data_IF_003526413105
#
_entry.id   IF_003526413105
#
_cell.length_a   1.000
_cell.length_b   1.000
_cell.length_c   1.000
_cell.angle_alpha   90.00
_cell.angle_beta   90.00
_cell.angle_gamma   90.00
#
_symmetry.space_group_name_H-M   'P 1'
#
loop_
_entity.id
_entity.type
_entity.pdbx_description
1 polymer ?
#
# COMPACT_ATOMS: atom_id res chain seq x y z
N UNK A 1 -31.15 -6.36 6.54
CA UNK A 1 -29.91 -5.96 6.98
C UNK A 1 -28.43 -6.20 5.77
N UNK A 2 -27.79 -5.45 5.77
CA UNK A 2 -26.86 -5.63 4.54
C UNK A 2 -25.74 -5.74 5.73
N UNK A 3 -24.77 -7.02 5.27
CA UNK A 3 -23.66 -7.11 6.05
C UNK A 3 -22.67 -6.38 6.06
N UNK A 4 -22.41 -5.34 6.81
CA UNK A 4 -20.96 -5.18 7.28
C UNK A 4 -20.28 -5.88 6.80
N UNK A 5 -19.78 -5.76 4.81
CA UNK A 5 -18.74 -6.49 4.81
C UNK A 5 -17.62 -5.81 5.39
N UNK A 6 -16.83 -7.45 6.05
CA UNK A 6 -15.66 -6.35 7.05
C UNK A 6 -14.39 -6.00 6.22
N UNK A 7 -14.15 -4.81 6.31
CA UNK A 7 -13.15 -3.82 5.98
C UNK A 7 -11.92 -4.99 5.60
N UNK A 8 -11.47 -5.11 4.37
CA UNK A 8 -11.16 -6.61 3.82
C UNK A 8 -9.60 -6.56 4.40
N UNK A 9 -9.11 -7.11 5.08
CA UNK A 9 -7.27 -6.98 5.71
C UNK A 9 -6.62 -7.49 4.26
N UNK A 10 -7.13 -8.17 3.13
CA UNK A 10 -7.05 -8.34 2.01
C UNK A 10 -6.79 -7.00 0.96
N UNK A 11 -7.78 -5.99 1.05
CA UNK A 11 -7.75 -4.46 0.80
C UNK A 11 -6.47 -3.78 1.49
N UNK A 12 -6.02 -3.65 2.10
CA UNK A 12 -4.77 -3.44 3.13
C UNK A 12 -3.20 -3.99 2.36
N UNK A 13 -3.25 -4.98 2.05
CA UNK A 13 -2.11 -5.76 1.68
C UNK A 13 -2.05 -5.40 0.46
N UNK A 14 -3.32 -5.33 -0.44
CA UNK A 14 -3.47 -5.19 -1.99
C UNK A 14 -3.01 -3.50 -2.24
N UNK A 15 -3.47 -2.33 -0.98
CA UNK A 15 -2.77 -1.17 -1.16
C UNK A 15 -1.64 -1.17 -0.86
N UNK A 16 -0.47 -1.72 -0.08
CA UNK A 16 1.04 -1.68 -0.39
C UNK A 16 1.67 -2.49 -1.48
N UNK A 17 0.87 -3.33 -2.12
CA UNK A 17 1.08 -3.72 -3.43
C UNK A 17 1.03 -2.39 -4.27
N UNK A 18 -0.50 -2.03 -4.36
CA UNK A 18 -0.63 -0.98 -5.42
C UNK A 18 0.41 0.22 -5.58
N UNK A 19 0.99 0.37 -4.38
CA UNK A 19 2.09 2.01 -4.56
C UNK A 19 3.09 0.98 -5.70
N UNK A 20 3.42 -0.52 -5.65
CA UNK A 20 4.24 -1.25 -6.63
C UNK A 20 3.03 -1.15 -8.47
N UNK A 21 2.17 -2.03 -7.85
CA UNK A 21 1.62 -2.27 -8.72
C UNK A 21 0.75 -0.89 -9.37
N UNK A 22 1.01 -0.45 -10.80
CA UNK A 22 -0.10 0.42 -10.83
C UNK A 22 -1.65 0.15 -10.98
N UNK A 23 -2.76 0.73 -11.23
CA UNK A 23 -3.83 0.59 -10.89
C UNK A 23 -4.46 0.01 -12.38
N UNK A 24 -3.41 -0.33 -12.93
CA UNK A 24 -3.78 -1.58 -14.32
C UNK A 24 -4.88 -2.33 -14.35
N UNK A 25 -5.92 -2.71 -14.13
CA UNK A 25 -6.28 -4.04 -14.20
C UNK A 25 -6.44 -5.14 -13.42
N UNK A 26 -7.66 -6.07 -12.56
CA UNK A 26 -7.61 -6.97 -11.84
C UNK A 26 -7.57 -8.02 -12.61
N UNK A 27 -6.95 -8.47 -13.59
CA UNK A 27 -7.60 -9.89 -14.98
C UNK A 27 -5.68 -10.35 -15.15
N UNK A 28 -5.36 -11.35 -14.49
CA UNK A 28 -4.28 -12.19 -15.26
C UNK A 28 -2.95 -11.92 -15.02
N UNK A 29 -1.99 -12.95 -14.96
CA UNK A 29 -1.03 -13.49 -14.80
C UNK A 29 -0.17 -13.20 -14.26
N UNK A 30 1.11 -13.74 -13.66
CA UNK A 30 2.39 -13.57 -13.32
C UNK A 30 3.24 -12.61 -14.09
N UNK A 31 3.02 -12.43 -15.26
CA UNK A 31 3.92 -11.63 -16.16
C UNK A 31 3.23 -10.21 -16.11
N UNK A 32 2.29 -9.69 -15.71
CA UNK A 32 1.95 -8.34 -15.62
C UNK A 32 2.88 -7.88 -14.00
N UNK A 33 3.40 -8.53 -13.22
CA UNK A 33 3.50 -8.02 -12.33
C UNK A 33 5.04 -8.04 -12.68
N UNK A 34 5.99 -8.18 -13.85
CA UNK A 34 7.10 -7.60 -13.85
C UNK A 34 7.17 -6.60 -14.61
N UNK A 35 6.00 -6.19 -15.40
CA UNK A 35 5.87 -5.19 -16.11
C UNK A 35 5.57 -3.80 -15.01
N UNK A 36 4.99 -4.03 -14.07
CA UNK A 36 4.28 -3.26 -13.21
C UNK A 36 5.59 -2.47 -12.72
N UNK A 37 6.85 -3.45 -11.96
CA UNK A 37 7.61 -3.46 -10.61
C UNK A 37 8.80 -2.66 -12.09
N UNK A 38 8.75 -2.59 -12.97
CA UNK A 38 9.85 -1.90 -14.12
C UNK A 38 9.52 -0.33 -13.63
N UNK A 39 7.95 0.08 -13.99
CA UNK A 39 7.40 1.40 -14.64
C UNK A 39 7.64 2.18 -13.01
N UNK A 40 7.61 1.09 -11.74
CA UNK A 40 7.91 1.83 -10.61
C UNK A 40 9.30 2.02 -10.68
N UNK A 41 9.88 1.38 -10.62
CA UNK A 41 11.72 1.43 -11.19
C UNK A 41 12.27 2.56 -11.53
N UNK A 42 11.30 2.93 -12.82
CA UNK A 42 11.47 3.54 -13.57
C UNK A 42 11.11 5.32 -13.15
N UNK A 43 10.14 5.55 -12.56
CA UNK A 43 9.38 6.64 -11.63
C UNK A 43 10.34 6.88 -10.78
N UNK A 44 11.06 5.81 -9.78
CA UNK A 44 12.05 5.94 -8.74
C UNK A 44 13.16 6.80 -9.15
N UNK A 45 13.77 6.09 -10.26
CA UNK A 45 14.99 6.36 -10.90
C UNK A 45 14.97 7.75 -11.17
N UNK A 46 14.14 8.33 -11.96
CA UNK A 46 13.37 9.90 -12.87
C UNK A 46 13.74 10.46 -11.13
N UNK A 47 12.44 10.08 -9.85
CA UNK A 47 12.63 10.73 -9.22
C UNK A 47 13.35 11.25 -8.23
N UNK A 48 13.97 10.14 -7.95
CA UNK A 48 15.68 10.37 -6.90
C UNK A 48 16.02 10.02 -7.80
N UNK A 49 16.69 10.25 -8.94
CA UNK A 49 17.73 10.50 -9.05
C UNK A 49 19.08 9.65 -8.60
N UNK A 50 17.98 8.24 -9.26
CA UNK A 50 18.85 7.01 -8.66
C UNK A 50 20.83 6.84 -10.18
N UNK A 51 21.71 6.28 -9.43
CA UNK A 51 22.99 6.28 -10.58
C UNK A 51 21.99 4.76 -10.95
N UNK A 52 22.80 4.35 -11.96
CA UNK A 52 22.40 2.72 -12.25
C UNK A 52 23.16 2.19 -11.35
N UNK A 53 23.99 1.94 -10.85
CA UNK A 53 24.17 1.14 -9.55
C UNK A 53 23.22 0.82 -8.45
N UNK A 54 23.08 2.18 -8.09
CA UNK A 54 21.38 2.03 -6.61
C UNK A 54 20.45 1.48 -7.68
N UNK A 55 20.08 1.98 -8.80
CA UNK A 55 18.90 1.07 -9.81
C UNK A 55 19.51 -0.30 -9.08
N UNK A 56 20.08 -0.54 -9.75
CA UNK A 56 21.03 -2.61 -10.53
C UNK A 56 20.51 -3.05 -8.93
N UNK A 57 20.64 -2.10 -7.43
CA UNK A 57 20.79 -2.77 -6.57
C UNK A 57 19.14 -2.91 -5.94
N UNK A 58 18.76 -1.99 -6.23
CA UNK A 58 17.38 -1.53 -5.61
C UNK A 58 15.74 -2.89 -5.98
N UNK A 59 16.83 -2.65 -7.53
CA UNK A 59 15.52 -3.56 -8.15
C UNK A 59 15.48 -5.06 -7.71
N UNK A 60 16.46 -5.79 -7.29
CA UNK A 60 16.28 -7.22 -6.65
C UNK A 60 15.63 -7.03 -5.31
N UNK A 61 15.49 -6.17 -4.26
CA UNK A 61 15.03 -5.69 -2.90
C UNK A 61 13.75 -5.45 -3.30
N UNK A 62 13.04 -5.04 -4.95
CA UNK A 62 11.66 -4.43 -4.74
C UNK A 62 10.96 -6.00 -4.90
N UNK A 63 11.95 -6.82 -5.95
CA UNK A 63 11.14 -8.02 -6.86
C UNK A 63 11.10 -8.49 -5.24
N UNK A 64 11.83 -8.51 -4.38
CA UNK A 64 11.82 -9.75 -3.25
C UNK A 64 10.49 -9.32 -2.18
N UNK A 65 10.86 -7.98 -1.85
CA UNK A 65 9.33 -7.42 -1.48
C UNK A 65 8.04 -7.79 -2.01
N UNK A 66 7.88 -7.44 -3.32
CA UNK A 66 6.50 -7.95 -4.16
C UNK A 66 6.27 -9.19 -3.99
N UNK A 67 7.20 -9.92 -3.86
CA UNK A 67 7.01 -11.78 -4.48
C UNK A 67 6.70 -12.39 -2.87
N UNK A 68 7.33 -12.09 -2.00
CA UNK A 68 6.92 -12.00 -0.78
C UNK A 68 5.43 -11.56 0.16
N UNK A 69 4.63 -10.66 -0.58
CA UNK A 69 3.65 -9.93 -0.56
C UNK A 69 2.46 -10.43 -1.50
N UNK A 70 3.47 -11.39 -2.45
CA UNK A 70 1.96 -12.31 -3.41
C UNK A 70 2.26 -13.58 -2.85
N UNK A 71 3.11 -14.10 -2.08
CA UNK A 71 3.15 -15.34 -1.62
C UNK A 71 2.36 -15.13 0.18
N UNK A 72 2.38 -13.87 0.56
CA UNK A 72 1.56 -13.62 1.98
C UNK A 72 0.56 -13.86 1.53
N UNK A 73 0.14 -13.43 0.38
CA UNK A 73 -1.70 -13.22 -0.04
C UNK A 73 -1.96 -14.56 -0.59
N UNK A 74 -1.43 -15.28 -1.38
CA UNK A 74 -1.62 -16.51 -1.82
C UNK A 74 -1.63 -17.65 -1.01
N UNK A 75 -1.12 -17.58 0.40
CA UNK A 75 -1.30 -17.86 2.06
C UNK A 75 -2.16 -18.11 2.51
N UNK A 76 -2.89 -16.28 2.19
CA UNK A 76 -3.98 -16.23 3.08
C UNK A 76 -5.33 -16.92 2.44
N UNK A 77 -5.15 -17.18 1.15
CA UNK A 77 -6.62 -18.08 0.60
C UNK A 77 -6.94 -19.49 0.99
N UNK A 78 -6.01 -19.57 1.83
CA UNK A 78 -6.02 -21.29 2.39
C UNK A 78 -7.26 -21.11 3.32
N UNK A 79 -7.99 -22.45 3.83
CA UNK A 79 -9.11 -22.17 4.94
C UNK A 79 -8.66 -22.09 6.02
N UNK A 80 -7.57 -22.05 6.45
CA UNK A 80 -6.95 -21.89 7.38
C UNK A 80 -5.81 -21.00 8.05
N UNK A 81 -6.01 -20.01 7.20
CA UNK A 81 -5.33 -18.77 6.87
C UNK A 81 -5.60 -17.85 8.18
N UNK A 82 -4.35 -18.09 9.45
CA UNK A 82 -4.62 -16.58 10.57
C UNK A 82 -4.65 -15.27 9.58
N UNK A 83 -5.54 -14.88 9.61
CA UNK A 83 -4.90 -13.04 9.39
C UNK A 83 -4.40 -12.27 9.69
N UNK A 84 -3.66 -12.53 11.53
CA UNK A 84 -2.27 -11.86 11.95
C UNK A 84 -1.68 -12.28 10.96
N UNK A 85 -1.10 -13.48 10.28
CA UNK A 85 0.23 -14.05 9.99
C UNK A 85 0.52 -12.60 8.50
N UNK A 86 -0.82 -12.37 7.34
CA UNK A 86 -0.30 -11.76 6.76
C UNK A 86 -0.18 -10.39 7.24
N UNK A 87 -0.41 -10.12 7.97
CA UNK A 87 -0.34 -8.14 8.59
C UNK A 87 1.20 -8.67 8.99
N UNK A 88 1.78 -9.51 9.75
CA UNK A 88 2.96 -10.03 10.28
C UNK A 88 3.79 -9.97 9.04
N UNK A 89 3.69 -10.57 8.41
CA UNK A 89 4.57 -10.98 7.26
C UNK A 89 4.44 -9.84 6.87
N UNK A 90 3.44 -9.14 6.06
CA UNK A 90 3.83 -7.49 5.59
C UNK A 90 4.49 -6.77 6.27
N UNK A 91 4.30 -6.86 7.38
CA UNK A 91 5.34 -5.66 8.22
C UNK A 91 6.53 -5.51 7.97
N UNK A 92 6.80 -7.01 8.35
CA UNK A 92 8.68 -7.83 8.03
C UNK A 92 9.26 -7.72 6.76
N UNK A 93 8.12 -7.94 6.01
CA UNK A 93 8.70 -7.79 4.23
C UNK A 93 9.14 -6.32 4.25
N UNK A 94 8.20 -5.55 4.49
CA UNK A 94 8.27 -3.37 4.45
C UNK A 94 9.86 -3.11 5.19
N UNK A 95 9.62 -3.56 6.38
CA UNK A 95 10.92 -3.28 6.98
C UNK A 95 11.96 -4.00 6.65
N UNK A 96 12.16 -4.95 6.47
CA UNK A 96 13.52 -5.60 5.18
C UNK A 96 13.66 -4.51 4.19
N UNK A 97 13.05 -4.47 3.48
CA UNK A 97 13.27 -3.49 2.33
C UNK A 97 13.28 -2.17 2.54
N UNK A 98 12.88 -1.43 3.49
CA UNK A 98 13.03 -0.05 3.98
C UNK A 98 14.56 0.17 4.28
N UNK A 99 14.57 -1.04 5.24
CA UNK A 99 16.40 -1.34 5.77
C UNK A 99 17.20 -1.47 4.41
N UNK A 100 16.71 -2.21 3.59
CA UNK A 100 17.79 -2.60 2.24
C UNK A 100 18.00 -0.78 1.37
N UNK A 101 16.74 -0.24 1.43
CA UNK A 101 16.75 0.98 0.53
C UNK A 101 17.45 2.07 1.43
N UNK A 102 17.41 1.86 2.81
CA UNK A 102 18.15 2.99 3.53
C UNK A 102 19.90 3.32 3.24
N UNK A 103 20.23 1.67 3.12
CA UNK A 103 21.81 1.18 2.51
C UNK A 103 22.20 1.63 1.02
N UNK A 104 21.30 2.11 0.22
CA UNK A 104 21.30 1.89 -1.49
C UNK A 104 21.10 3.55 -1.69
N UNK A 105 20.65 4.21 -0.93
CA UNK A 105 20.27 5.19 -0.54
C UNK A 105 21.07 6.32 -0.13
N UNK A 106 21.17 7.42 -0.24
CA UNK A 106 22.01 8.26 0.10
C UNK A 106 21.01 9.35 1.15
N UNK A 107 21.10 9.25 2.22
CA UNK A 107 20.47 10.79 3.15
C UNK A 107 19.23 11.26 2.47
N UNK A 108 19.54 11.73 1.92
CA UNK A 108 18.26 12.51 0.76
C UNK A 108 17.78 11.86 -0.15
N UNK A 109 18.27 11.76 -0.36
CA UNK A 109 17.17 10.39 -1.55
C UNK A 109 16.25 9.63 -0.54
N UNK A 110 16.60 8.91 0.50
CA UNK A 110 15.81 8.19 1.63
C UNK A 110 14.92 9.54 2.09
N UNK A 111 14.98 10.35 2.18
CA UNK A 111 13.97 11.54 3.08
C UNK A 111 13.56 11.16 1.23
N UNK A 112 13.62 11.73 0.30
CA UNK A 112 12.36 11.93 -0.35
C UNK A 112 12.10 10.54 -1.09
N UNK A 113 12.43 9.74 -1.01
CA UNK A 113 11.76 8.49 -1.20
C UNK A 113 10.64 8.07 0.09
N UNK A 114 10.90 8.67 1.42
CA UNK A 114 9.97 8.50 2.11
C UNK A 114 8.78 9.33 2.31
N UNK A 115 8.97 10.26 1.98
CA UNK A 115 8.36 11.73 1.29
C UNK A 115 7.28 11.30 0.08
N UNK A 116 7.71 10.25 -1.00
CA UNK A 116 7.06 10.02 -2.48
C UNK A 116 5.95 8.76 -1.52
N UNK A 117 6.66 7.86 -0.61
CA UNK A 117 5.51 6.60 -0.15
C UNK A 117 4.72 7.47 0.66
N UNK A 118 5.09 8.54 1.37
CA UNK A 118 3.44 8.89 2.31
C UNK A 118 2.27 9.45 1.29
N UNK A 119 3.09 10.42 0.53
CA UNK A 119 2.19 10.76 -0.73
C UNK A 119 1.07 9.96 -1.54
N UNK A 120 1.89 8.78 -1.62
CA UNK A 120 1.56 7.81 -2.64
C UNK A 120 0.23 6.91 -1.23
N UNK A 121 0.86 7.13 -0.28
CA UNK A 121 -0.26 6.28 0.38
C UNK A 121 -1.78 7.38 0.61
N UNK A 122 -0.91 8.51 0.68
CA UNK A 122 -2.21 9.89 0.98
C UNK A 122 -2.93 10.32 0.02
N UNK A 123 -2.57 9.92 -1.70
CA UNK A 123 -3.40 9.51 -2.54
C UNK A 123 -4.42 8.80 -2.30
N UNK A 124 -3.72 7.70 -2.64
CA UNK A 124 -4.71 6.39 -2.57
C UNK A 124 -5.62 6.46 -1.27
N UNK A 125 -5.40 7.11 -0.31
CA UNK A 125 -6.50 7.32 0.98
C UNK A 125 -7.49 8.30 0.35
N UNK A 126 -7.35 9.15 -0.47
CA UNK A 126 -8.10 10.32 -1.22
C UNK A 126 -8.89 9.65 -2.00
N UNK A 127 -8.65 8.53 -3.02
CA UNK A 127 -9.28 8.32 -4.15
C UNK A 127 -10.25 6.53 -3.38
N UNK A 128 -10.01 6.01 -2.08
CA UNK A 128 -10.37 5.45 -1.57
C UNK A 128 -11.72 6.11 -0.76
N UNK A 129 -11.23 7.75 -0.10
CA UNK A 129 -12.35 8.68 0.38
C UNK A 129 -13.46 8.71 -0.80
N UNK A 130 -13.34 9.15 -1.64
CA UNK A 130 -13.76 9.80 -2.84
C UNK A 130 -14.94 8.34 -3.13
N UNK A 131 -14.32 7.22 -3.80
CA UNK A 131 -15.41 5.82 -4.01
C UNK A 131 -16.26 5.96 -2.94
N UNK A 132 -15.65 5.72 -1.38
CA UNK A 132 -16.51 5.45 -0.24
C UNK A 132 -17.84 6.87 -0.32
N UNK A 133 -17.59 7.79 -0.77
CA UNK A 133 -17.85 9.34 -0.72
C UNK A 133 -19.46 8.82 -1.74
N UNK A 134 -19.24 8.98 -2.82
CA UNK A 134 -19.62 7.97 -4.20
C UNK A 134 -20.91 7.26 -3.44
N UNK A 135 -20.35 6.47 -3.22
CA UNK A 135 -21.68 5.24 -2.74
C UNK A 135 -22.69 6.09 -1.55
N UNK A 136 -21.97 6.89 -0.93
CA UNK A 136 -22.75 7.42 0.37
C UNK A 136 -23.75 8.79 -0.22
N UNK A 137 -23.28 9.58 -1.73
CA UNK A 137 -23.96 10.62 -1.94
C UNK A 137 -25.70 10.51 -2.29
N UNK A 138 -26.08 9.34 -2.70
CA UNK A 138 -27.23 9.06 -3.75
C UNK A 138 -28.35 9.01 -1.97
N UNK A 139 -27.62 8.39 -0.80
CA UNK A 139 -28.46 8.08 0.69
C UNK A 139 -28.46 9.26 1.21
N UNK A 140 -27.54 10.12 1.56
CA UNK A 140 -27.37 11.59 2.23
C UNK A 140 -27.55 12.73 1.51
N UNK A 141 -27.82 12.63 0.41
CA UNK A 141 -27.96 13.66 -1.06
C UNK A 141 -26.83 15.05 -0.88
N UNK A 142 -25.32 14.47 -0.72
CA UNK A 142 -24.40 15.20 -1.52
C UNK A 142 -24.09 15.72 -2.57
N UNK A 143 -24.01 17.25 -2.43
CA UNK A 143 -23.64 17.92 -3.91
C UNK A 143 -22.08 17.56 -4.50
N UNK A 144 -21.54 17.63 -5.34
CA UNK A 144 -20.55 17.35 -5.91
C UNK A 144 -19.36 18.11 -5.34
N UNK A 145 -20.16 19.55 -4.95
CA UNK A 145 -19.16 19.99 -4.20
C UNK A 145 -18.65 19.97 -2.53
N UNK A 146 -19.74 19.49 -2.01
CA UNK A 146 -19.52 18.87 -0.88
C UNK A 146 -18.79 17.69 -0.42
N UNK A 147 -18.77 16.77 -1.63
CA UNK A 147 -17.99 15.29 -1.85
C UNK A 147 -16.67 15.92 -2.21
N UNK A 148 -16.35 17.10 -2.87
CA UNK A 148 -14.66 17.81 -2.79
C UNK A 148 -14.36 18.05 -1.66
N UNK A 149 -15.07 18.97 -0.80
CA UNK A 149 -14.61 19.11 0.06
C UNK A 149 -14.32 18.60 0.88
N UNK A 150 -15.31 17.15 1.42
CA UNK A 150 -15.43 15.87 2.28
C UNK A 150 -13.99 14.97 1.91
N UNK A 151 -14.11 14.75 0.57
CA UNK A 151 -12.46 13.37 0.33
C UNK A 151 -11.39 14.13 0.64
N UNK A 152 -10.76 15.43 0.76
CA UNK A 152 -9.55 15.30 1.35
C UNK A 152 -9.55 14.99 3.29
N UNK A 153 -10.84 15.22 3.31
CA UNK A 153 -10.89 15.05 5.43
C UNK A 153 -11.28 13.75 5.67
N UNK A 154 -12.12 12.81 5.26
CA UNK A 154 -12.06 11.60 4.83
C UNK A 154 -10.70 10.67 4.52
N UNK A 155 -10.11 11.45 3.52
CA UNK A 155 -9.00 10.35 3.40
C UNK A 155 -7.74 10.78 3.78
N UNK A 156 -7.85 12.03 4.96
CA UNK A 156 -6.61 12.13 5.80
C UNK A 156 -6.99 11.20 7.66
N UNK A 157 -8.51 10.70 7.49
CA UNK A 157 -8.68 10.20 8.48
C UNK A 157 -8.36 8.51 8.34
N UNK A 158 -8.78 8.44 7.14
CA UNK A 158 -8.17 7.27 6.44
C UNK A 158 -6.68 7.26 6.70
N UNK A 159 -6.17 7.74 6.52
CA UNK A 159 -4.17 7.61 6.29
C UNK A 159 -4.14 7.93 8.03
N UNK A 160 -4.45 9.00 9.15
CA UNK A 160 -4.15 8.22 10.28
C UNK A 160 -4.51 7.18 10.83
N UNK A 161 -5.87 6.50 10.76
CA UNK A 161 -6.28 5.02 11.25
C UNK A 161 -5.33 3.73 10.31
N UNK A 162 -5.18 3.84 9.27
CA UNK A 162 -4.07 3.06 8.70
C UNK A 162 -2.71 3.15 8.99
N UNK A 163 -2.14 4.23 9.27
CA UNK A 163 -1.09 4.55 10.26
C UNK A 163 -0.64 3.90 11.59
N UNK A 164 -2.07 4.14 11.89
CA UNK A 164 -2.13 3.74 13.36
C UNK A 164 -2.04 2.15 13.65
N UNK A 165 -3.13 1.75 12.91
CA UNK A 165 -3.16 0.43 12.48
C UNK A 165 -2.24 -0.75 12.25
N UNK A 166 -1.32 -0.07 11.13
CA UNK A 166 0.14 -0.20 10.77
C UNK A 166 1.04 -0.38 12.18
N UNK A 167 1.23 0.93 12.90
CA UNK A 167 2.06 0.75 14.38
C UNK A 167 1.60 -0.06 14.92
N UNK A 168 0.51 0.05 15.20
CA UNK A 168 0.08 -1.45 15.75
C UNK A 168 -0.35 -2.89 16.15
N UNK A 169 0.06 -2.89 14.31
CA UNK A 169 -0.01 -4.21 13.58
C UNK A 169 1.33 -5.43 14.21
N UNK A 170 0.23 -6.33 14.63
CA UNK A 170 1.25 -7.22 15.45
C UNK A 170 1.46 -7.67 16.49
N UNK A 171 0.86 -6.13 17.30
CA UNK A 171 0.73 -6.22 18.99
C UNK A 171 -0.53 -6.79 19.19
N UNK A 172 -0.08 -8.09 19.90
CA UNK A 172 -1.26 -8.47 20.50
C UNK A 172 -2.06 -7.94 21.71
N UNK A 173 -3.32 -7.53 21.44
CA UNK A 173 -3.97 -7.01 22.66
C UNK A 173 -3.87 -7.87 24.20
N UNK A 174 -3.04 -8.04 24.98
CA UNK A 174 -2.82 -8.51 26.34
C UNK A 174 -4.24 -8.55 26.86
N UNK A 175 -5.23 -9.59 26.67
CA UNK A 175 -6.43 -9.78 27.31
C UNK A 175 -5.65 -9.90 28.86
N UNK A 176 -5.91 -9.32 29.95
CA UNK A 176 -5.26 -9.55 30.96
C UNK A 176 -6.67 -10.50 31.71
#
# INVERSE_FOLDING_TARGET
>A
MKSFRPINLALFVFVLSLIIAGPKGMTSSVSAATDDATDVMAMLTEKLKLSPDQAKKLQPEANKFITTLDQLKADQEKEDADPGDLVHGAKKAQEEYLKAVKQILTPEQYKQYSALKEEAVKSMCNSLADIQLMDLQPKVGFSDEQLNQLVPVVGDALFQVITLAWQHAGKRLRVG
#
